data_IF_751084691397
#
_entry.id   IF_751084691397
#
_cell.length_a   1.000
_cell.length_b   1.000
_cell.length_c   1.000
_cell.angle_alpha   90.00
_cell.angle_beta   90.00
_cell.angle_gamma   90.00
#
_symmetry.space_group_name_H-M   'P 1'
#
loop_
_entity.id
_entity.type
_entity.pdbx_description
1 polymer ?
#
# COMPACT_ATOMS: atom_id res chain seq x y z
N UNK A 1 -13.30 -10.59 24.74
CA UNK A 1 -12.98 -10.81 23.42
C UNK A 1 -14.19 -9.21 22.83
N UNK A 2 -13.73 -8.05 22.30
CA UNK A 2 -14.26 -6.78 22.04
C UNK A 2 -14.86 -7.28 20.93
N UNK A 3 -16.38 -6.63 20.34
CA UNK A 3 -17.22 -6.91 19.09
C UNK A 3 -16.60 -6.30 18.02
N UNK A 4 -15.52 -5.42 18.24
CA UNK A 4 -14.87 -4.32 17.35
C UNK A 4 -13.68 -5.06 16.83
N UNK A 5 -13.20 -6.17 17.31
CA UNK A 5 -12.33 -6.56 16.39
C UNK A 5 -13.04 -7.41 15.17
N UNK A 6 -14.41 -8.11 15.50
CA UNK A 6 -14.95 -8.40 14.66
C UNK A 6 -15.27 -7.56 13.49
N UNK A 7 -15.87 -6.38 13.25
CA UNK A 7 -15.99 -5.55 12.21
C UNK A 7 -14.71 -5.24 11.64
N UNK A 8 -14.04 -5.03 12.14
CA UNK A 8 -12.56 -4.78 11.10
C UNK A 8 -12.02 -5.56 10.52
N UNK A 9 -12.19 -6.89 10.69
CA UNK A 9 -11.98 -8.51 10.05
C UNK A 9 -13.00 -8.54 8.66
N UNK A 10 -14.40 -7.94 8.95
CA UNK A 10 -15.65 -7.91 7.54
C UNK A 10 -15.11 -6.86 6.87
N UNK A 11 -14.57 -5.39 7.21
CA UNK A 11 -14.59 -4.46 6.09
C UNK A 11 -12.98 -4.98 5.30
N UNK A 12 -12.05 -5.27 5.95
CA UNK A 12 -11.04 -5.86 5.05
C UNK A 12 -11.12 -6.99 4.37
N UNK A 13 -11.76 -7.66 4.81
CA UNK A 13 -12.46 -9.13 4.16
C UNK A 13 -13.23 -8.43 3.04
N UNK A 14 -14.15 -7.74 2.73
CA UNK A 14 -15.07 -7.16 1.94
C UNK A 14 -14.24 -6.38 0.99
N UNK A 15 -13.67 -5.70 1.00
CA UNK A 15 -12.11 -4.78 0.30
C UNK A 15 -11.58 -5.57 -0.96
N UNK A 16 -10.98 -6.78 0.16
CA UNK A 16 -10.01 -7.93 -0.76
C UNK A 16 -11.87 -8.68 -1.56
N UNK A 17 -13.00 -8.76 -1.36
CA UNK A 17 -13.39 -9.44 -2.08
C UNK A 17 -13.88 -8.72 -3.51
N UNK A 18 -14.25 -7.39 -3.04
CA UNK A 18 -14.40 -6.48 -3.95
C UNK A 18 -13.45 -6.59 -4.72
N UNK A 19 -12.63 -5.55 -4.80
CA UNK A 19 -10.89 -5.99 -5.02
C UNK A 19 -10.59 -7.27 -6.33
N UNK A 20 -11.03 -8.70 -5.64
CA UNK A 20 -10.92 -9.66 -6.51
C UNK A 20 -12.44 -9.49 -7.50
N UNK A 21 -13.39 -9.21 -7.30
CA UNK A 21 -14.67 -9.05 -7.85
C UNK A 21 -14.11 -7.68 -9.53
N UNK A 22 -13.44 -6.30 -9.04
CA UNK A 22 -13.70 -5.29 -10.33
C UNK A 22 -12.31 -6.08 -10.72
N UNK A 23 -11.16 -7.31 -10.67
CA UNK A 23 -10.39 -7.35 -12.07
C UNK A 23 -10.86 -8.12 -12.82
N UNK A 24 -12.31 -8.73 -12.82
CA UNK A 24 -12.73 -9.28 -13.92
C UNK A 24 -13.10 -8.36 -15.45
N UNK A 25 -12.87 -6.92 -14.99
CA UNK A 25 -12.99 -6.54 -15.96
C UNK A 25 -11.97 -5.38 -16.83
N UNK A 26 -11.17 -6.18 -17.84
CA UNK A 26 -10.19 -5.68 -19.00
C UNK A 26 -9.90 -4.41 -19.33
N UNK A 27 -9.37 -3.64 -18.31
CA UNK A 27 -8.43 -2.43 -17.88
C UNK A 27 -7.47 -2.06 -17.21
N UNK A 28 -8.05 -2.64 -15.81
CA UNK A 28 -6.94 -2.72 -14.91
C UNK A 28 -6.96 -3.65 -13.72
N UNK A 29 -5.52 -4.65 -14.49
CA UNK A 29 -5.15 -5.88 -13.60
C UNK A 29 -5.04 -5.14 -12.34
N UNK A 30 -5.65 -4.49 -11.04
CA UNK A 30 -4.82 -4.50 -10.12
C UNK A 30 -4.81 -5.97 -9.19
N UNK A 31 -3.29 -6.32 -8.94
CA UNK A 31 -2.52 -7.36 -9.31
C UNK A 31 -3.02 -7.39 -6.94
N UNK A 32 -3.30 -8.90 -7.20
CA UNK A 32 -3.49 -9.39 -5.73
C UNK A 32 -1.83 -9.82 -5.47
N UNK A 33 -1.46 -9.73 -4.26
CA UNK A 33 0.24 -10.31 -4.20
C UNK A 33 -0.33 -11.18 -2.71
N UNK A 34 1.29 -12.11 -3.13
CA UNK A 34 1.64 -12.35 -1.86
C UNK A 34 2.75 -12.99 -1.79
N UNK A 35 2.88 -12.50 -0.15
CA UNK A 35 3.80 -12.40 0.35
C UNK A 35 4.91 -13.58 0.14
N UNK A 36 6.42 -13.05 0.24
CA UNK A 36 6.95 -13.59 -0.32
C UNK A 36 7.00 -15.17 -1.47
N UNK A 37 5.81 -15.10 -2.58
CA UNK A 37 5.93 -15.65 -3.64
C UNK A 37 5.70 -14.64 -4.66
N UNK A 38 4.61 -13.55 -4.63
CA UNK A 38 4.89 -12.04 -5.86
C UNK A 38 6.01 -11.11 -5.30
N UNK A 39 5.84 -10.87 -3.97
CA UNK A 39 6.87 -9.69 -3.39
C UNK A 39 7.53 -10.06 -2.09
N UNK A 40 8.48 -9.38 -1.79
CA UNK A 40 9.09 -9.64 -0.47
C UNK A 40 9.77 -8.24 0.08
N UNK A 41 9.97 -8.17 1.37
CA UNK A 41 10.68 -7.09 1.88
C UNK A 41 12.02 -7.30 1.30
N UNK A 42 12.35 -6.45 1.09
CA UNK A 42 13.81 -6.12 0.42
C UNK A 42 14.73 -6.37 2.05
N UNK A 43 14.15 -5.71 3.37
CA UNK A 43 14.87 -5.02 4.55
C UNK A 43 13.87 -5.62 5.56
N UNK A 44 14.65 -6.23 6.96
CA UNK A 44 13.81 -5.97 7.88
C UNK A 44 13.17 -5.13 8.22
N UNK A 45 13.38 -3.67 8.63
CA UNK A 45 13.47 -2.60 9.17
C UNK A 45 12.29 -1.94 8.35
N UNK A 46 11.53 -1.41 8.95
CA UNK A 46 10.64 -0.36 8.38
C UNK A 46 11.45 0.61 8.00
N UNK A 47 11.23 1.68 6.96
CA UNK A 47 11.58 2.71 6.41
C UNK A 47 10.79 4.02 6.96
N UNK A 48 9.71 3.65 7.10
CA UNK A 48 8.73 4.69 8.08
C UNK A 48 7.71 4.00 8.72
N UNK A 49 7.47 5.06 9.93
CA UNK A 49 6.53 3.90 10.73
C UNK A 49 6.23 5.32 11.53
N UNK A 50 5.12 4.92 12.05
CA UNK A 50 3.90 5.54 13.10
C UNK A 50 2.98 4.80 13.22
N UNK A 51 2.02 5.14 14.33
CA UNK A 51 1.04 4.34 15.08
C UNK A 51 0.07 3.60 14.11
N UNK A 52 -0.35 4.43 12.91
CA UNK A 52 -1.33 3.47 12.08
C UNK A 52 -0.43 3.38 10.55
N UNK A 53 0.55 3.40 10.70
CA UNK A 53 1.22 3.24 9.60
C UNK A 53 2.77 3.09 9.30
N UNK A 54 2.71 1.72 8.78
CA UNK A 54 4.30 1.36 8.46
C UNK A 54 4.62 1.47 6.91
N UNK A 55 5.81 1.71 6.43
CA UNK A 55 6.22 1.65 5.00
C UNK A 55 7.63 0.65 5.17
N UNK A 56 7.54 -0.37 4.44
CA UNK A 56 8.79 -1.56 4.31
C UNK A 56 9.35 -1.37 2.33
N UNK A 57 10.51 -0.79 2.53
CA UNK A 57 11.06 -1.68 1.04
C UNK A 57 10.77 -3.28 0.54
N UNK A 58 10.68 -2.96 -0.81
CA UNK A 58 9.96 -4.19 -1.06
C UNK A 58 10.68 -4.40 -2.44
N UNK A 59 11.06 -5.57 -2.74
CA UNK A 59 11.28 -6.38 -4.27
C UNK A 59 9.73 -7.09 -4.91
N UNK A 60 9.53 -6.99 -6.19
CA UNK A 60 8.35 -8.06 -6.64
C UNK A 60 9.44 -9.29 -7.38
N UNK A 61 9.38 -10.35 -7.07
CA UNK A 61 9.81 -11.48 -7.29
C UNK A 61 10.27 -11.84 -8.93
N UNK A 62 9.18 -11.57 -9.77
CA UNK A 62 8.76 -12.37 -10.93
C UNK A 62 9.41 -11.01 -11.85
N UNK A 63 9.19 -9.48 -11.48
CA UNK A 63 9.45 -8.59 -12.63
C UNK A 63 10.80 -7.81 -12.29
N UNK A 64 10.76 -7.38 -13.70
CA UNK A 64 11.69 -6.08 -13.78
C UNK A 64 11.30 -4.94 -13.20
N UNK A 65 11.72 -5.05 -11.67
CA UNK A 65 11.64 -3.61 -11.32
C UNK A 65 11.51 -2.16 -11.83
N UNK A 66 9.91 -1.93 -10.94
CA UNK A 66 9.76 -0.97 -10.36
C UNK A 66 10.43 -1.38 -8.94
N UNK A 67 10.68 0.10 -8.10
CA UNK A 67 11.12 0.43 -7.31
C UNK A 67 9.99 0.05 -6.28
N UNK A 68 9.56 -0.80 -5.60
CA UNK A 68 8.04 -0.57 -5.00
C UNK A 68 8.34 -0.94 -3.31
N UNK A 69 7.38 -0.13 -2.88
CA UNK A 69 7.22 -0.18 -1.00
C UNK A 69 5.92 -1.24 -0.72
N UNK A 70 5.82 -1.68 0.54
CA UNK A 70 4.71 -2.51 1.69
C UNK A 70 4.20 -1.45 2.23
N UNK A 71 3.26 -0.68 1.71
CA UNK A 71 2.54 0.11 2.53
C UNK A 71 1.94 -0.72 3.43
N UNK A 72 1.83 -0.89 5.12
CA UNK A 72 1.01 -1.34 6.03
C UNK A 72 0.24 -0.25 6.82
N UNK A 73 -1.04 -0.44 6.45
CA UNK A 73 -2.14 -0.08 7.22
C UNK A 73 -2.96 -0.54 8.23
N UNK A 74 -3.11 0.07 9.48
CA UNK A 74 -3.96 -0.47 10.50
C UNK A 74 -5.06 0.45 11.17
N UNK A 75 -5.62 -0.18 11.62
CA UNK A 75 -7.10 0.48 12.40
C UNK A 75 -7.97 0.83 11.01
N UNK A 76 -9.26 1.67 12.21
CA UNK A 76 -10.68 1.68 10.92
C UNK A 76 -10.30 3.43 9.81
N UNK A 77 -9.07 4.06 9.90
CA UNK A 77 -9.25 5.12 9.32
C UNK A 77 -8.02 4.22 7.59
N UNK A 78 -7.47 3.13 8.30
CA UNK A 78 -6.44 2.56 6.96
C UNK A 78 -7.70 2.12 6.23
N UNK A 79 -8.39 1.97 6.47
CA UNK A 79 -9.86 0.78 5.46
C UNK A 79 -10.50 2.11 4.77
N UNK A 80 -10.84 2.94 5.01
CA UNK A 80 -11.30 4.31 4.71
C UNK A 80 -10.78 4.95 3.38
N UNK A 81 -8.82 4.94 4.03
CA UNK A 81 -7.92 5.48 2.95
C UNK A 81 -7.61 4.68 1.89
N UNK A 82 -8.00 3.14 2.02
CA UNK A 82 -7.21 2.01 0.77
C UNK A 82 -8.18 1.84 0.03
N UNK A 83 -9.75 1.67 0.36
CA UNK A 83 -10.83 1.87 -0.42
C UNK A 83 -10.78 2.63 -1.67
N UNK A 84 -10.60 3.90 -1.59
CA UNK A 84 -10.04 5.10 -2.31
C UNK A 84 -8.66 5.11 -3.46
N UNK A 85 -7.98 4.24 -2.60
CA UNK A 85 -6.61 4.03 -3.50
C UNK A 85 -6.73 2.37 -4.13
N UNK A 86 -7.51 1.81 -3.76
CA UNK A 86 -8.16 0.80 -5.23
C UNK A 86 -8.84 1.22 -5.56
N UNK A 87 -10.00 2.27 -5.83
CA UNK A 87 -10.62 2.82 -7.14
C UNK A 87 -9.58 3.37 -7.72
N UNK A 88 -8.39 4.18 -7.57
CA UNK A 88 -7.85 4.63 -8.58
C UNK A 88 -7.33 4.42 -9.71
N UNK A 89 -7.55 4.66 -10.76
CA UNK A 89 -6.56 4.19 -11.44
C UNK A 89 -5.23 4.66 -11.90
N UNK A 90 -4.25 4.51 -12.69
CA UNK A 90 -3.41 5.06 -12.65
C UNK A 90 -3.45 6.53 -13.64
N UNK A 91 -2.48 7.31 -12.43
CA UNK A 91 -2.18 9.05 -12.73
C UNK A 91 -1.02 9.20 -12.48
N UNK A 92 -0.56 10.10 -13.52
CA UNK A 92 0.84 10.36 -13.57
C UNK A 92 1.53 11.11 -12.62
N UNK A 93 0.30 12.24 -11.39
CA UNK A 93 0.49 13.09 -10.40
C UNK A 93 0.21 12.56 -9.05
N UNK A 94 -0.47 10.83 -9.43
CA UNK A 94 -1.06 10.19 -8.06
C UNK A 94 0.03 8.81 -8.12
N UNK A 95 0.80 8.69 -6.77
CA UNK A 95 1.60 7.62 -6.32
C UNK A 95 0.84 6.37 -6.82
N UNK A 96 1.52 5.71 -8.02
CA UNK A 96 0.32 4.42 -8.39
C UNK A 96 0.99 3.16 -7.70
N UNK A 97 -0.63 2.63 -7.20
CA UNK A 97 -0.89 1.32 -6.46
C UNK A 97 -1.20 0.31 -7.30
N UNK A 98 0.16 -0.53 -7.47
CA UNK A 98 -0.03 -1.76 -8.50
C UNK A 98 -0.88 -2.99 -7.72
N UNK A 99 -1.37 -2.49 -6.30
CA UNK A 99 -2.39 -3.63 -5.71
C UNK A 99 -1.92 -3.91 -4.15
N UNK A 100 -2.82 -5.10 -3.89
CA UNK A 100 -2.93 -5.32 -2.35
C UNK A 100 -2.32 -6.78 -2.24
N UNK A 101 -1.46 -6.51 -1.04
CA UNK A 101 -0.93 -7.83 -0.45
C UNK A 101 -1.91 -8.66 0.38
N UNK A 102 -2.06 -10.01 0.60
CA UNK A 102 -2.74 -10.78 1.44
C UNK A 102 -2.06 -11.14 2.51
N UNK A 103 -2.84 -10.71 3.62
CA UNK A 103 -2.24 -10.56 4.62
C UNK A 103 -3.22 -11.22 5.48
N UNK A 104 -3.11 -11.54 7.50
CA UNK A 104 -3.92 -11.65 8.36
C UNK A 104 -4.85 -10.72 8.16
N UNK A 105 -6.57 -10.70 9.09
CA UNK A 105 -7.62 -10.11 8.80
C UNK A 105 -7.84 -8.60 9.36
N UNK A 106 -6.10 -8.55 10.33
CA UNK A 106 -6.39 -7.11 11.05
C UNK A 106 -5.79 -5.84 10.42
N UNK A 107 -4.83 -6.43 9.35
CA UNK A 107 -4.10 -5.26 8.70
C UNK A 107 -4.00 -5.06 6.80
N UNK A 108 -4.21 -3.86 6.71
CA UNK A 108 -4.06 -3.85 5.02
C UNK A 108 -2.82 -3.65 4.46
N UNK A 109 -2.41 -4.18 3.29
CA UNK A 109 -1.20 -3.86 2.57
C UNK A 109 -0.84 -3.92 1.32
N UNK A 110 -0.61 -2.65 0.93
CA UNK A 110 -0.78 -2.32 -0.70
C UNK A 110 0.79 -2.36 -1.02
N UNK A 111 1.18 -2.47 -2.08
CA UNK A 111 2.13 -2.44 -3.24
C UNK A 111 1.73 -1.24 -3.82
N UNK A 112 2.80 0.01 -3.05
CA UNK A 112 3.18 1.23 -3.66
C UNK A 112 4.80 1.68 -4.54
N UNK A 113 4.38 2.27 -5.36
CA UNK A 113 5.40 3.01 -6.37
C UNK A 113 6.65 3.63 -4.80
N UNK A 114 7.87 3.41 -4.96
CA UNK A 114 8.62 4.36 -3.97
C UNK A 114 9.32 5.31 -4.84
N UNK A 115 8.96 6.31 -4.19
CA UNK A 115 9.34 7.41 -4.15
C UNK A 115 10.71 7.78 -3.90
N UNK A 116 11.31 8.22 -4.94
CA UNK A 116 13.20 7.89 -4.83
C UNK A 116 13.69 8.90 -4.20
N UNK A 117 13.32 9.89 -4.47
CA UNK A 117 13.51 11.59 -4.08
C UNK A 117 12.32 12.19 -2.53
N UNK A 118 12.07 10.99 -1.77
CA UNK A 118 11.30 10.94 -0.29
C UNK A 118 10.28 11.96 -0.46
N UNK A 119 10.24 12.04 0.67
CA UNK A 119 9.07 13.44 1.11
C UNK A 119 9.62 14.79 0.68
N UNK A 120 8.45 15.36 0.70
CA UNK A 120 8.49 16.53 -0.06
C UNK A 120 9.35 17.74 1.45
N UNK A 121 8.86 17.31 2.07
CA UNK A 121 9.49 18.06 3.61
C UNK A 121 10.74 18.24 3.43
N UNK A 122 11.28 16.99 3.45
CA UNK A 122 12.73 16.44 3.49
C UNK A 122 13.29 17.04 2.53
N UNK A 123 12.88 17.28 1.03
CA UNK A 123 13.09 17.61 0.32
C UNK A 123 13.65 19.16 -0.13
N UNK A 124 12.78 19.90 0.57
CA UNK A 124 12.27 21.21 0.73
C UNK A 124 13.74 22.05 1.99
N UNK A 125 13.91 20.97 2.78
CA UNK A 125 14.89 21.22 4.26
C UNK A 125 16.24 20.88 3.58
N UNK A 126 16.41 19.91 2.61
CA UNK A 126 17.95 19.39 2.70
C UNK A 126 18.26 20.77 0.99
N UNK A 127 17.11 21.58 0.21
CA UNK A 127 17.32 22.23 -0.82
C UNK A 127 17.29 23.93 -0.08
N UNK A 128 17.48 23.66 1.38
CA UNK A 128 17.43 25.30 1.72
C UNK A 128 16.36 26.46 1.09
N UNK A 129 15.29 26.03 0.87
CA UNK A 129 14.02 26.46 0.28
C UNK A 129 13.60 27.38 1.38
N UNK A 130 13.43 28.68 0.53
CA UNK A 130 13.11 29.75 1.41
C UNK A 130 11.76 30.04 0.50
N UNK A 131 10.78 30.13 0.88
CA UNK A 131 9.33 30.74 0.02
C UNK A 131 9.80 32.21 0.06
N UNK A 132 9.87 32.92 -1.33
CA UNK A 132 9.80 34.27 -1.10
C UNK A 132 8.40 35.18 -1.25
#
# INVERSE_FOLDING_TARGET
MTIDLLRLNHIVKQIIDEFKSSSSSSSQKHFLFKLYVDIRKAERRAIFQVPSKTIYRAELISKLDPAVVILKTEGAKANCETSYYVQFGYHLHIVHIYGIVENDFNSLMLVQEYATEGDLEELLRENEFRPS
#
